data_IF_001839988615
#
_entry.id   IF_001839988615
#
_cell.length_a   1.000
_cell.length_b   1.000
_cell.length_c   1.000
_cell.angle_alpha   90.00
_cell.angle_beta   90.00
_cell.angle_gamma   90.00
#
_symmetry.space_group_name_H-M   'P 1'
#
loop_
_entity.id
_entity.type
_entity.pdbx_description
1 polymer ?
#
# COMPACT_ATOMS: atom_id res chain seq x y z
N UNK A 1 12.79 -8.67 23.34
CA UNK A 1 11.68 -8.13 22.49
C UNK A 1 10.72 -7.00 23.50
N UNK A 2 10.56 -7.83 24.18
CA UNK A 2 9.57 -6.68 25.37
C UNK A 2 9.76 -4.71 25.26
N UNK A 3 10.93 -4.34 25.10
CA UNK A 3 11.27 -3.05 25.07
C UNK A 3 11.12 -2.72 24.23
N UNK A 4 11.09 -3.59 22.53
CA UNK A 4 11.20 -2.68 21.16
C UNK A 4 9.66 -2.65 21.53
N UNK A 5 9.07 -3.56 21.49
CA UNK A 5 7.63 -3.27 21.55
C UNK A 5 6.88 -2.08 22.18
N UNK A 6 7.50 -1.29 23.21
CA UNK A 6 7.42 -0.25 23.27
C UNK A 6 7.77 1.13 22.70
N UNK A 7 9.33 0.91 22.95
CA UNK A 7 10.56 1.87 22.30
C UNK A 7 10.21 2.03 21.01
N UNK A 8 9.90 1.29 20.22
CA UNK A 8 9.51 1.20 19.03
C UNK A 8 7.82 2.81 18.33
N UNK A 9 6.93 2.06 19.00
CA UNK A 9 5.84 3.13 18.74
C UNK A 9 6.07 4.57 19.77
N UNK A 10 6.90 4.74 20.35
CA UNK A 10 7.16 5.73 21.65
C UNK A 10 7.84 6.50 20.28
N UNK A 11 9.30 6.07 19.66
CA UNK A 11 9.93 6.99 19.00
C UNK A 11 8.89 7.11 17.62
N UNK A 12 8.04 6.61 17.26
CA UNK A 12 7.07 6.84 16.02
C UNK A 12 6.01 8.02 16.45
N UNK A 13 5.72 8.19 17.68
CA UNK A 13 4.74 9.29 18.47
C UNK A 13 5.49 10.22 18.82
N UNK A 14 6.74 10.18 18.87
CA UNK A 14 7.63 11.66 19.38
C UNK A 14 7.92 11.98 17.81
N UNK A 15 8.47 11.07 16.85
CA UNK A 15 8.73 11.94 15.70
C UNK A 15 7.70 12.61 14.97
N UNK A 16 6.09 11.67 14.96
CA UNK A 16 5.02 12.59 14.73
C UNK A 16 5.18 13.74 15.54
N UNK A 17 4.96 14.01 17.19
CA UNK A 17 4.90 15.20 17.94
C UNK A 17 6.12 16.15 16.84
N UNK A 18 6.76 15.70 16.91
CA UNK A 18 7.77 16.31 16.25
C UNK A 18 7.64 17.16 15.16
N UNK A 19 7.24 15.93 14.13
CA UNK A 19 6.73 16.80 12.67
C UNK A 19 5.37 17.74 12.74
N UNK A 20 4.19 17.45 13.40
CA UNK A 20 3.49 18.48 14.24
C UNK A 20 4.08 19.59 14.67
N UNK A 21 4.85 19.77 15.67
CA UNK A 21 4.99 20.62 16.36
C UNK A 21 5.95 21.64 15.23
N UNK A 22 6.63 21.23 14.33
CA UNK A 22 7.56 22.04 13.71
C UNK A 22 6.47 22.53 12.23
N UNK A 23 5.47 21.88 11.98
CA UNK A 23 4.52 22.36 11.26
C UNK A 23 3.46 23.34 11.81
N UNK A 24 3.38 22.97 12.69
CA UNK A 24 2.36 23.65 13.55
C UNK A 24 0.43 23.25 13.08
N UNK A 25 0.05 23.28 14.13
CA UNK A 25 -1.42 22.57 13.82
C UNK A 25 -2.35 23.54 12.90
N UNK A 26 -1.90 24.40 13.02
CA UNK A 26 -2.87 25.57 11.95
C UNK A 26 -2.79 25.22 10.61
N UNK A 27 -1.54 24.74 10.62
CA UNK A 27 -0.92 24.91 9.48
C UNK A 27 -1.29 23.44 8.39
N UNK A 28 -1.54 22.38 9.60
CA UNK A 28 -2.07 21.29 8.94
C UNK A 28 -3.81 21.58 8.78
N UNK A 29 -4.20 22.06 9.93
CA UNK A 29 -5.42 22.12 9.89
C UNK A 29 -5.91 22.99 8.42
N UNK A 30 -5.32 24.44 8.10
CA UNK A 30 -5.39 24.91 6.73
C UNK A 30 -5.45 24.04 5.32
N UNK A 31 -4.29 22.92 5.43
CA UNK A 31 -4.29 22.33 4.87
C UNK A 31 -5.03 21.38 4.12
N UNK A 32 -5.61 20.58 5.27
CA UNK A 32 -6.84 19.91 5.37
C UNK A 32 -8.18 20.32 4.63
N UNK A 33 -7.99 21.59 5.31
CA UNK A 33 -9.36 22.74 4.88
C UNK A 33 -9.04 22.73 3.36
N UNK A 34 -7.97 23.39 2.44
CA UNK A 34 -8.08 23.37 1.41
C UNK A 34 -8.62 21.87 0.39
N UNK A 35 -8.19 20.66 0.88
CA UNK A 35 -8.92 19.28 -0.18
C UNK A 35 -10.24 19.52 0.13
N UNK A 36 -11.11 19.64 1.14
CA UNK A 36 -13.09 20.58 0.80
C UNK A 36 -13.13 18.80 0.56
N UNK A 37 -13.79 19.31 -0.83
CA UNK A 37 -14.53 18.23 -1.98
C UNK A 37 -14.07 17.54 -2.68
N UNK A 38 -12.40 18.25 -2.51
CA UNK A 38 -11.41 16.97 -3.50
C UNK A 38 -11.35 15.91 -3.14
N UNK A 39 -11.02 15.60 -1.62
CA UNK A 39 -11.40 14.39 -0.71
C UNK A 39 -11.95 13.58 -1.89
N UNK A 40 -13.24 13.48 -1.80
CA UNK A 40 -13.70 12.59 -2.08
C UNK A 40 -13.12 11.79 -3.45
N UNK A 41 -12.79 13.08 -4.64
CA UNK A 41 -12.19 12.41 -5.67
C UNK A 41 -11.06 11.25 -5.24
N UNK A 42 -10.01 11.96 -4.49
CA UNK A 42 -8.86 10.85 -3.81
C UNK A 42 -9.79 9.51 -3.58
N UNK A 43 -11.20 9.69 -2.62
CA UNK A 43 -11.70 8.35 -1.74
C UNK A 43 -11.84 7.91 -3.26
N UNK A 44 -12.48 8.03 -4.13
CA UNK A 44 -12.81 7.60 -5.66
C UNK A 44 -11.79 6.73 -6.10
N UNK A 45 -10.45 7.41 -6.58
CA UNK A 45 -9.76 6.80 -6.90
C UNK A 45 -8.57 5.64 -6.19
N UNK A 46 -8.85 5.82 -4.89
CA UNK A 46 -8.54 4.72 -3.98
C UNK A 46 -9.24 3.80 -3.52
N UNK A 47 -10.88 4.04 -3.48
CA UNK A 47 -11.55 2.87 -3.76
C UNK A 47 -11.59 2.01 -5.10
N UNK A 48 -11.10 2.78 -6.20
CA UNK A 48 -11.68 2.18 -7.60
C UNK A 48 -10.48 1.27 -7.70
N UNK A 49 -9.01 1.46 -7.13
CA UNK A 49 -7.62 0.83 -7.06
C UNK A 49 -7.74 -0.98 -6.17
N UNK A 50 -8.80 -0.60 -4.81
CA UNK A 50 -8.68 -1.57 -4.34
C UNK A 50 -10.14 -2.73 -4.87
N UNK A 51 -11.11 -2.04 -5.53
CA UNK A 51 -11.55 -2.75 -6.33
C UNK A 51 -11.07 -3.62 -7.57
N UNK A 52 -10.43 -2.51 -8.32
CA UNK A 52 -9.81 -3.68 -9.81
C UNK A 52 -8.93 -4.53 -9.50
N UNK A 53 -7.70 -4.28 -7.88
CA UNK A 53 -6.98 -5.08 -7.35
C UNK A 53 -7.69 -6.44 -7.03
N UNK A 54 -8.93 -6.13 -6.47
CA UNK A 54 -10.04 -7.25 -5.52
C UNK A 54 -10.17 -7.87 -7.11
N UNK A 55 -10.84 -7.51 -8.20
CA UNK A 55 -11.13 -8.37 -9.65
C UNK A 55 -9.95 -8.91 -9.98
N UNK A 56 -8.49 -8.32 -10.22
CA UNK A 56 -7.59 -9.13 -10.03
C UNK A 56 -7.09 -10.32 -9.91
N UNK A 57 -7.25 -9.98 -8.40
CA UNK A 57 -6.77 -11.22 -7.45
C UNK A 57 -8.30 -12.37 -7.54
N UNK A 58 -9.42 -11.97 -8.13
CA UNK A 58 -10.54 -13.36 -8.22
C UNK A 58 -9.65 -14.16 -9.58
N UNK A 59 -9.01 -13.48 -9.89
CA UNK A 59 -8.37 -14.14 -11.47
C UNK A 59 -7.28 -15.27 -11.08
N UNK A 60 -6.93 -15.49 -9.74
CA UNK A 60 -6.15 -15.83 -9.22
C UNK A 60 -6.62 -17.71 -8.44
N UNK A 61 -7.88 -17.57 -8.42
CA UNK A 61 -8.70 -18.59 -7.80
C UNK A 61 -9.32 -19.60 -9.78
N UNK A 62 -8.65 -20.58 -9.76
CA UNK A 62 -9.43 -21.52 -10.84
C UNK A 62 -10.83 -21.42 -10.66
N UNK A 63 -11.44 -21.49 -11.84
CA UNK A 63 -13.22 -21.06 -11.81
C UNK A 63 -13.83 -21.73 -10.96
N UNK A 64 -14.10 -23.33 -10.78
CA UNK A 64 -14.56 -24.04 -9.95
C UNK A 64 -14.99 -23.19 -8.83
N UNK A 65 -13.78 -22.88 -8.27
CA UNK A 65 -13.55 -22.49 -6.24
C UNK A 65 -14.11 -20.85 -6.26
N UNK A 66 -14.08 -20.04 -7.18
CA UNK A 66 -13.72 -18.57 -7.36
C UNK A 66 -14.62 -18.18 -6.34
N UNK A 67 -14.58 -17.34 -5.25
CA UNK A 67 -15.48 -16.61 -4.38
C UNK A 67 -16.25 -15.54 -5.01
N UNK A 68 -17.13 -15.51 -3.88
CA UNK A 68 -17.88 -14.46 -5.04
C UNK A 68 -17.21 -13.07 -4.69
N UNK A 69 -17.20 -11.79 -5.61
CA UNK A 69 -16.67 -10.65 -5.89
C UNK A 69 -16.53 -9.60 -4.14
N UNK A 70 -18.25 -9.75 -4.05
CA UNK A 70 -18.29 -9.04 -2.74
C UNK A 70 -17.28 -9.57 -1.50
N UNK A 71 -17.52 -10.87 -1.44
CA UNK A 71 -16.51 -11.79 -0.40
C UNK A 71 -15.06 -11.21 -0.65
N UNK A 72 -14.55 -11.44 -1.73
CA UNK A 72 -13.10 -11.01 -2.05
C UNK A 72 -12.85 -9.84 -1.81
N UNK A 73 -13.47 -8.49 -1.75
CA UNK A 73 -13.67 -7.15 -0.72
C UNK A 73 -13.31 -7.39 0.22
N UNK A 74 -14.19 -7.93 1.05
CA UNK A 74 -14.47 -7.53 2.46
C UNK A 74 -12.98 -8.47 3.17
N UNK A 75 -12.90 -9.13 2.13
CA UNK A 75 -11.86 -10.31 3.18
C UNK A 75 -10.41 -9.32 2.51
N UNK A 76 -10.22 -8.76 1.66
CA UNK A 76 -8.94 -8.02 1.08
C UNK A 76 -8.95 -6.80 2.36
N UNK A 77 -10.06 -5.88 2.37
CA UNK A 77 -9.78 -4.84 3.54
C UNK A 77 -9.76 -5.16 4.52
N UNK A 78 -9.99 -6.67 5.12
CA UNK A 78 -9.97 -6.94 6.55
C UNK A 78 -8.02 -7.23 6.71
N UNK A 79 -7.96 -7.99 5.73
CA UNK A 79 -6.43 -8.24 5.49
C UNK A 79 -5.28 -7.52 5.53
N UNK A 80 -5.87 -6.86 4.72
CA UNK A 80 -5.13 -4.89 4.06
C UNK A 80 -4.89 -4.43 6.01
N UNK A 81 -6.06 -4.30 5.96
CA UNK A 81 -6.24 -3.77 7.67
C UNK A 81 -5.18 -3.94 8.62
N UNK A 82 -5.32 -5.62 8.74
CA UNK A 82 -4.62 -6.29 9.34
C UNK A 82 -3.11 -6.13 8.97
N UNK A 83 -2.70 -6.00 7.66
CA UNK A 83 -1.22 -6.20 7.70
C UNK A 83 -0.77 -4.59 8.09
N UNK A 84 -1.60 -3.41 7.72
CA UNK A 84 -1.38 -2.23 7.92
C UNK A 84 -1.16 -2.07 9.74
N UNK A 85 -1.62 -2.84 10.74
CA UNK A 85 -1.02 -2.59 11.82
C UNK A 85 -0.25 -3.51 12.50
N UNK A 86 -0.11 -4.33 11.76
CA UNK A 86 1.21 -5.72 12.08
C UNK A 86 2.49 -5.13 11.13
N UNK A 87 3.15 -5.05 12.40
CA UNK A 87 4.62 -5.13 12.11
C UNK A 87 5.63 -5.80 11.59
N UNK A 88 4.94 -6.64 10.35
CA UNK A 88 5.40 -7.75 9.44
C UNK A 88 5.17 -7.42 8.09
N UNK A 89 6.00 -6.27 7.65
CA UNK A 89 6.16 -5.70 6.53
C UNK A 89 4.80 -5.84 5.82
N UNK A 90 3.85 -5.84 5.79
CA UNK A 90 2.36 -6.00 5.23
C UNK A 90 2.55 -7.16 4.79
N UNK A 91 2.54 -8.15 5.73
CA UNK A 91 2.48 -9.88 5.27
C UNK A 91 1.05 -10.02 6.45
N UNK A 92 1.36 -9.72 7.36
CA UNK A 92 0.71 -9.80 8.96
C UNK A 92 -0.88 -9.87 8.50
N UNK A 93 -1.33 -9.47 7.40
CA UNK A 93 -2.63 -10.04 7.10
C UNK A 93 -3.15 -10.66 6.17
N UNK A 94 -1.99 -11.71 5.00
CA UNK A 94 -2.25 -12.30 4.37
C UNK A 94 -2.96 -13.87 4.80
N UNK A 95 -3.10 -14.54 6.33
CA UNK A 95 -3.02 -15.56 6.73
C UNK A 95 -4.56 -15.31 6.97
N UNK A 96 -5.08 -14.23 6.99
CA UNK A 96 -6.06 -13.97 7.59
C UNK A 96 -6.93 -14.15 6.10
N UNK A 97 -6.48 -13.46 5.69
CA UNK A 97 -6.91 -13.79 3.90
C UNK A 97 -7.51 -15.06 3.89
N UNK A 98 -6.59 -15.90 3.68
CA UNK A 98 -7.21 -17.37 3.61
C UNK A 98 -7.75 -17.85 5.02
N UNK A 99 -7.72 -17.40 5.77
CA UNK A 99 -8.65 -17.77 7.19
C UNK A 99 -10.09 -17.86 6.48
N UNK A 100 -10.43 -16.05 6.31
CA UNK A 100 -11.32 -15.98 5.64
C UNK A 100 -12.29 -16.46 4.53
N UNK A 101 -11.57 -17.02 3.54
CA UNK A 101 -11.66 -17.74 2.12
C UNK A 101 -12.14 -19.07 2.59
N UNK A 102 -12.03 -19.69 3.42
CA UNK A 102 -11.38 -21.25 3.92
C UNK A 102 -13.13 -21.97 4.19
N UNK A 103 -14.24 -21.27 3.99
CA UNK A 103 -15.84 -21.60 3.36
C UNK A 103 -16.07 -21.44 2.52
N UNK A 104 -15.42 -20.93 1.52
CA UNK A 104 -15.58 -20.33 0.06
C UNK A 104 -14.27 -21.21 -1.45
N UNK A 105 -13.48 -21.28 -0.71
CA UNK A 105 -12.08 -22.48 -1.27
C UNK A 105 -11.42 -23.28 -0.64
N UNK A 106 -11.24 -24.49 -1.21
CA UNK A 106 -10.59 -25.34 -0.30
C UNK A 106 -9.11 -24.51 0.05
N UNK A 107 -8.41 -24.76 1.06
CA UNK A 107 -7.61 -23.83 1.75
C UNK A 107 -6.27 -23.61 1.06
N UNK A 108 -5.76 -24.92 0.65
CA UNK A 108 -4.40 -24.76 -0.15
C UNK A 108 -4.64 -24.14 -1.37
N UNK A 109 -5.85 -24.03 -1.98
CA UNK A 109 -6.17 -23.00 -2.92
C UNK A 109 -6.75 -21.40 -2.72
N UNK A 110 -6.73 -21.36 -1.47
CA UNK A 110 -6.81 -19.97 -1.01
C UNK A 110 -5.94 -19.42 -0.71
N UNK A 111 -4.58 -20.02 0.05
CA UNK A 111 -3.40 -19.69 0.11
C UNK A 111 -2.47 -19.04 -1.19
N UNK A 112 -2.82 -20.58 -2.15
CA UNK A 112 -2.16 -20.10 -3.62
C UNK A 112 -2.41 -18.80 -3.96
N UNK A 113 -3.73 -18.59 -4.29
CA UNK A 113 -4.30 -17.30 -4.39
C UNK A 113 -4.09 -16.16 -3.38
N UNK A 114 -3.53 -16.28 -2.71
CA UNK A 114 -3.21 -14.92 -1.89
C UNK A 114 -1.22 -14.66 -2.41
N UNK A 115 -0.65 -15.99 -1.93
CA UNK A 115 0.33 -15.49 -2.76
C UNK A 115 0.16 -14.90 -4.06
N UNK A 116 -0.29 -15.74 -5.06
CA UNK A 116 -0.17 -15.01 -6.52
C UNK A 116 -0.62 -13.81 -7.01
N UNK A 117 -1.61 -13.49 -5.84
CA UNK A 117 -1.83 -11.71 -6.00
C UNK A 117 -1.48 -11.33 -5.10
N UNK A 118 -0.13 -11.30 -4.23
CA UNK A 118 0.85 -11.08 -3.73
C UNK A 118 2.02 -10.81 -4.51
N UNK A 119 2.42 -11.38 -4.58
CA UNK A 119 3.30 -11.73 -6.14
C UNK A 119 3.10 -10.74 -7.05
N UNK A 120 2.02 -10.77 -8.05
CA UNK A 120 1.38 -9.94 -8.72
C UNK A 120 1.71 -8.15 -7.91
N UNK A 121 1.43 -8.28 -7.17
CA UNK A 121 1.18 -6.54 -6.91
C UNK A 121 2.81 -6.69 -6.55
N UNK A 122 3.40 -6.55 -6.27
CA UNK A 122 4.92 -6.57 -5.89
C UNK A 122 5.61 -6.36 -7.49
N UNK A 123 5.52 -7.47 -8.58
CA UNK A 123 5.38 -7.38 -9.60
C UNK A 123 5.43 -6.45 -10.63
N UNK A 124 3.87 -5.92 -10.48
CA UNK A 124 3.56 -5.05 -10.81
C UNK A 124 3.54 -3.43 -10.59
N UNK A 125 4.11 -3.49 -8.74
CA UNK A 125 4.42 -2.02 -8.50
C UNK A 125 5.93 -1.99 -9.05
N UNK A 126 6.90 -3.26 -8.99
CA UNK A 126 7.99 -2.87 -9.18
C UNK A 126 8.32 -2.37 -11.00
N UNK A 127 7.65 -3.08 -11.88
CA UNK A 127 7.88 -2.50 -12.74
C UNK A 127 6.72 -1.19 -13.29
N UNK A 128 5.89 -0.87 -12.64
CA UNK A 128 5.57 0.65 -12.56
C UNK A 128 6.62 1.38 -12.20
N UNK A 129 7.15 1.05 -10.80
CA UNK A 129 8.37 1.95 -10.76
C UNK A 129 9.90 2.13 -11.70
N UNK A 130 9.88 0.71 -11.75
CA UNK A 130 11.29 1.01 -13.33
C UNK A 130 10.98 2.10 -14.41
N UNK A 131 9.01 1.69 -14.84
CA UNK A 131 8.98 2.38 -15.87
C UNK A 131 8.83 3.98 -15.88
N UNK A 132 7.80 4.38 -14.14
CA UNK A 132 7.91 5.87 -14.01
C UNK A 132 9.26 6.32 -13.92
N UNK A 133 10.02 5.87 -13.57
CA UNK A 133 11.66 6.43 -12.87
C UNK A 133 12.46 6.89 -14.58
N UNK A 134 12.15 5.25 -15.23
CA UNK A 134 12.61 5.39 -17.01
C UNK A 134 11.92 7.09 -17.40
N UNK A 135 11.23 7.00 -17.51
CA UNK A 135 10.06 8.18 -18.21
C UNK A 135 10.65 9.71 -17.44
N UNK A 136 10.63 9.30 -16.15
CA UNK A 136 11.36 11.21 -15.50
C UNK A 136 12.79 10.77 -15.91
N UNK A 137 13.85 10.21 -16.09
CA UNK A 137 14.97 10.48 -16.34
C UNK A 137 15.28 10.98 -18.28
N UNK A 138 14.23 10.36 -18.73
CA UNK A 138 14.21 10.15 -20.48
C UNK A 138 13.62 11.69 -20.67
N UNK A 139 12.50 11.65 -19.69
CA UNK A 139 11.50 13.26 -20.49
C UNK A 139 11.83 14.27 -19.49
N UNK A 140 12.29 14.75 -18.45
CA UNK A 140 12.71 15.56 -17.23
C UNK A 140 13.31 16.05 -17.50
N UNK A 141 13.86 17.72 -18.14
CA UNK A 141 15.19 18.45 -17.73
C UNK A 141 14.66 18.74 -16.23
N UNK A 142 15.30 17.92 -15.86
CA UNK A 142 14.95 18.28 -14.24
C UNK A 142 15.26 20.29 -13.91
N UNK A 143 14.45 20.41 -13.25
CA UNK A 143 14.80 21.91 -12.83
C UNK A 143 15.40 22.13 -11.89
N UNK A 144 17.00 23.01 -12.11
CA UNK A 144 17.79 22.98 -11.33
C UNK A 144 17.52 22.98 -9.83
N UNK A 145 16.09 23.79 -9.66
CA UNK A 145 15.65 23.79 -8.67
C UNK A 145 15.28 22.30 -7.44
N UNK A 146 15.51 20.95 -7.67
CA UNK A 146 15.90 20.37 -7.52
C UNK A 146 16.96 19.72 -6.62
N UNK A 147 16.99 19.61 -4.94
CA UNK A 147 17.88 19.04 -4.23
C UNK A 147 19.05 18.34 -4.92
N UNK A 148 20.19 18.65 -4.37
CA UNK A 148 21.29 17.54 -5.23
C UNK A 148 21.14 16.19 -4.55
N UNK A 149 20.33 16.12 -3.63
CA UNK A 149 20.08 14.46 -2.64
C UNK A 149 18.98 14.20 -3.26
N UNK A 150 17.97 14.57 -3.33
CA UNK A 150 16.98 13.92 -4.28
C UNK A 150 17.47 13.29 -5.63
N UNK A 151 18.68 14.20 -6.72
CA UNK A 151 18.67 13.73 -7.75
C UNK A 151 19.47 12.26 -7.48
N UNK A 152 20.84 12.46 -6.48
CA UNK A 152 21.23 11.37 -6.29
C UNK A 152 20.64 10.06 -5.87
N UNK A 153 18.98 10.27 -4.55
CA UNK A 153 18.40 9.12 -4.57
C UNK A 153 17.42 8.38 -5.88
N UNK A 154 17.18 9.58 -6.76
CA UNK A 154 16.48 8.44 -7.99
C UNK A 154 17.70 8.69 -8.60
N UNK A 155 19.13 8.70 -9.29
CA UNK A 155 19.67 7.82 -9.64
C UNK A 155 20.31 6.46 -9.04
N UNK A 156 20.29 6.28 -8.05
CA UNK A 156 20.84 5.47 -7.04
C UNK A 156 19.65 4.44 -7.22
N UNK A 157 18.18 4.81 -7.31
CA UNK A 157 17.13 3.89 -7.30
C UNK A 157 16.98 3.07 -9.01
N UNK A 158 17.78 3.71 -9.88
CA UNK A 158 17.83 3.12 -10.88
C UNK A 158 19.14 2.10 -11.17
N UNK A 159 19.99 1.71 -10.21
CA UNK A 159 21.05 1.33 -10.46
C UNK A 159 20.85 0.25 -9.50
N UNK A 160 20.06 -0.19 -8.71
CA UNK A 160 20.11 -0.88 -7.86
C UNK A 160 18.74 -2.23 -8.61
#
# INVERSE_FOLDING_TARGET
>A
MRILRLILPGLGLLLLGFLVGKMGLDEILRSLALIRWNFALVLLVACMWHVTNTIAWSFAFADAFRPRLRALIMTKLAGDAVSQLTPLANMGGEPLKAYLLRNQAPTSRGLASVIINKTAQVMTGLLFTVVGLCLVVLNWNLPQAVPLPIQIGLTSLLLL
#
